data_IF_071761034874
#
_entry.id   IF_071761034874
#
_cell.length_a   1.000
_cell.length_b   1.000
_cell.length_c   1.000
_cell.angle_alpha   90.00
_cell.angle_beta   90.00
_cell.angle_gamma   90.00
#
_symmetry.space_group_name_H-M   'P 1'
#
loop_
_entity.id
_entity.type
_entity.pdbx_description
1 polymer ?
#
# COMPACT_ATOMS: atom_id res chain seq x y z
N UNK A 1 -28.25 41.58 -59.23
CA UNK A 1 -28.69 40.34 -58.63
C UNK A 1 -27.46 39.95 -58.34
N UNK A 2 -26.82 39.67 -56.67
CA UNK A 2 -26.08 39.27 -55.94
C UNK A 2 -26.58 38.36 -55.01
N UNK A 3 -26.50 37.24 -55.01
CA UNK A 3 -26.92 36.10 -53.76
C UNK A 3 -25.97 35.53 -53.11
N UNK A 4 -25.75 36.15 -51.67
CA UNK A 4 -24.87 36.04 -51.02
C UNK A 4 -25.64 34.63 -50.00
N UNK A 5 -24.38 33.67 -50.00
CA UNK A 5 -24.59 32.36 -49.17
C UNK A 5 -23.40 32.63 -47.37
N UNK A 6 -24.42 32.72 -46.64
CA UNK A 6 -24.22 32.84 -45.35
C UNK A 6 -24.13 31.38 -44.65
N UNK A 7 -22.59 31.10 -44.58
CA UNK A 7 -22.34 29.79 -44.07
C UNK A 7 -22.30 30.24 -42.21
N UNK A 8 -23.31 29.31 -41.48
CA UNK A 8 -23.17 29.46 -39.85
C UNK A 8 -22.57 28.10 -39.61
N UNK A 9 -21.48 28.38 -39.14
CA UNK A 9 -20.67 27.71 -38.08
C UNK A 9 -21.28 26.98 -37.34
N UNK A 10 -21.88 25.90 -36.96
CA UNK A 10 -22.30 25.58 -35.39
C UNK A 10 -21.37 25.09 -34.71
N UNK A 11 -20.48 25.50 -33.99
CA UNK A 11 -19.43 25.10 -33.30
C UNK A 11 -20.62 24.04 -31.53
N UNK A 12 -20.51 22.74 -31.98
CA UNK A 12 -21.06 21.62 -30.81
C UNK A 12 -19.63 21.97 -29.87
N UNK A 13 -19.84 22.41 -28.74
CA UNK A 13 -19.80 22.47 -27.59
C UNK A 13 -19.87 20.86 -26.89
N UNK A 14 -19.21 19.72 -26.87
CA UNK A 14 -19.25 19.14 -26.37
C UNK A 14 -18.78 18.93 -24.92
N UNK A 15 -19.93 18.91 -23.53
CA UNK A 15 -19.52 19.04 -22.69
C UNK A 15 -19.33 17.50 -22.18
N UNK A 16 -17.64 17.21 -22.19
CA UNK A 16 -17.76 16.06 -21.40
C UNK A 16 -17.91 15.65 -19.93
N UNK A 17 -19.07 15.20 -19.72
CA UNK A 17 -19.46 15.04 -17.93
C UNK A 17 -18.13 14.10 -17.76
N UNK A 18 -17.93 14.78 -17.16
CA UNK A 18 -17.00 13.69 -15.81
C UNK A 18 -17.57 13.40 -15.16
N UNK A 19 -17.36 12.07 -15.33
CA UNK A 19 -18.32 11.20 -14.54
C UNK A 19 -17.75 10.97 -12.83
N UNK A 20 -18.77 11.31 -11.98
CA UNK A 20 -18.55 11.26 -10.92
C UNK A 20 -17.90 10.33 -10.12
N UNK A 21 -16.80 10.00 -9.25
CA UNK A 21 -16.44 9.10 -9.10
C UNK A 21 -17.01 8.27 -7.84
N UNK A 22 -17.32 6.92 -8.16
CA UNK A 22 -18.01 6.40 -6.92
C UNK A 22 -17.56 5.97 -5.98
N UNK A 23 -18.58 6.64 -4.97
CA UNK A 23 -17.55 6.62 -3.21
C UNK A 23 -17.50 4.92 -3.46
N UNK A 24 -16.78 4.72 -1.91
CA UNK A 24 -15.57 4.42 -1.81
C UNK A 24 -16.65 3.11 -0.94
N UNK A 25 -16.26 1.97 -1.36
CA UNK A 25 -17.54 0.54 -0.96
C UNK A 25 -17.20 -0.04 0.11
N UNK A 26 -18.18 0.03 1.43
CA UNK A 26 -17.86 -0.40 2.40
C UNK A 26 -17.15 -2.00 1.76
N UNK A 27 -16.50 -2.87 3.27
CA UNK A 27 -16.07 -4.07 3.23
C UNK A 27 -17.62 -5.03 3.66
N UNK A 28 -17.58 -5.77 3.38
CA UNK A 28 -18.74 -7.07 3.25
C UNK A 28 -18.19 -8.42 3.15
N UNK A 29 -17.78 -8.71 3.99
CA UNK A 29 -17.14 -10.40 4.37
C UNK A 29 -18.63 -11.22 4.58
N UNK A 30 -18.38 -12.28 3.34
CA UNK A 30 -19.42 -13.98 3.67
C UNK A 30 -18.89 -14.31 4.78
N UNK A 31 -19.64 -15.59 5.39
CA UNK A 31 -19.24 -16.27 6.30
C UNK A 31 -18.16 -17.09 5.78
N UNK A 32 -18.20 -17.58 4.09
CA UNK A 32 -16.88 -18.29 4.30
C UNK A 32 -15.63 -17.49 4.34
N UNK A 33 -15.65 -16.28 4.00
CA UNK A 33 -14.25 -15.42 3.79
C UNK A 33 -14.11 -15.49 5.25
N UNK A 34 -14.82 -14.91 6.33
CA UNK A 34 -14.57 -14.86 7.78
C UNK A 34 -13.95 -15.90 8.32
N UNK A 35 -14.77 -17.29 8.05
CA UNK A 35 -14.16 -18.48 8.62
C UNK A 35 -12.87 -18.87 7.99
N UNK A 36 -12.60 -18.35 7.15
CA UNK A 36 -11.33 -18.68 6.03
C UNK A 36 -10.07 -17.66 6.96
N UNK A 37 -10.61 -16.34 7.09
CA UNK A 37 -9.88 -15.43 8.00
C UNK A 37 -9.23 -16.14 8.86
N UNK A 38 -10.46 -15.99 10.07
CA UNK A 38 -10.25 -16.71 11.56
C UNK A 38 -9.18 -18.26 12.22
N UNK A 39 -9.23 -18.63 10.84
CA UNK A 39 -8.04 -20.03 10.52
C UNK A 39 -7.03 -19.76 10.15
N UNK A 40 -6.61 -18.80 10.03
CA UNK A 40 -5.35 -18.36 9.39
C UNK A 40 -4.01 -18.07 9.77
N UNK A 41 -3.09 -18.53 9.56
CA UNK A 41 -1.40 -17.85 10.68
C UNK A 41 -1.43 -16.56 9.75
N UNK A 42 -0.88 -15.79 9.93
CA UNK A 42 -0.50 -14.79 9.45
C UNK A 42 0.52 -14.04 10.02
N UNK A 43 1.71 -13.61 9.73
CA UNK A 43 2.95 -13.13 10.15
C UNK A 43 3.06 -11.19 9.35
N UNK A 44 3.06 -10.23 9.71
CA UNK A 44 3.10 -8.97 9.54
C UNK A 44 4.38 -8.59 10.40
N UNK A 45 5.41 -8.39 9.09
CA UNK A 45 6.80 -7.51 9.54
C UNK A 45 6.40 -5.77 9.22
N UNK A 46 6.37 -5.19 9.97
CA UNK A 46 6.56 -3.52 10.27
C UNK A 46 6.75 -2.73 10.99
N UNK A 47 6.45 -1.10 10.71
CA UNK A 47 6.93 -0.26 11.83
C UNK A 47 6.07 1.01 11.02
N UNK A 48 5.57 2.04 11.86
CA UNK A 48 4.99 3.16 11.47
C UNK A 48 3.70 2.57 11.02
N UNK A 49 3.42 3.27 9.89
CA UNK A 49 1.73 2.73 9.12
C UNK A 49 1.42 1.83 9.36
N UNK A 50 2.04 0.75 9.57
CA UNK A 50 1.72 -1.12 10.00
C UNK A 50 0.92 -0.82 10.90
N UNK A 51 1.30 -0.31 12.09
CA UNK A 51 0.40 0.21 13.00
C UNK A 51 -0.88 0.75 13.02
N UNK A 52 -0.76 1.81 12.37
CA UNK A 52 -1.88 2.35 11.49
C UNK A 52 -3.35 0.73 11.31
N UNK A 53 -2.68 0.60 10.09
CA UNK A 53 -3.45 -0.56 9.74
C UNK A 53 -3.81 -1.66 10.26
N UNK A 54 -2.99 -1.92 11.45
CA UNK A 54 -3.76 -3.21 12.80
C UNK A 54 -4.54 -2.28 13.60
N UNK A 55 -4.39 -1.03 13.58
CA UNK A 55 -5.20 -0.52 14.70
C UNK A 55 -6.97 -0.54 13.95
N UNK A 56 -6.53 -0.05 12.64
CA UNK A 56 -7.74 -0.08 11.96
C UNK A 56 -8.50 -1.76 11.64
N UNK A 57 -7.71 -2.81 12.03
CA UNK A 57 -8.36 -4.11 12.17
C UNK A 57 -8.50 -4.16 13.11
N UNK A 58 -7.95 -4.16 14.55
CA UNK A 58 -9.05 -3.61 15.66
C UNK A 58 -10.38 -3.30 15.75
N UNK A 59 -10.18 -2.27 15.67
CA UNK A 59 -11.79 -1.40 15.04
C UNK A 59 -12.47 -2.12 14.61
N UNK A 60 -12.13 -2.49 13.54
CA UNK A 60 -13.22 -3.18 12.67
C UNK A 60 -13.55 -4.48 13.04
N UNK A 61 -12.66 -5.45 13.94
CA UNK A 61 -13.09 -7.04 14.80
C UNK A 61 -14.16 -6.82 15.72
N UNK A 62 -13.29 -5.28 16.53
CA UNK A 62 -14.51 -5.37 17.83
C UNK A 62 -15.80 -4.99 17.25
N UNK A 63 -16.01 -4.25 16.28
CA UNK A 63 -17.43 -3.40 15.72
C UNK A 63 -18.07 -4.76 14.84
N UNK A 64 -17.34 -5.16 14.18
CA UNK A 64 -17.93 -7.30 13.48
C UNK A 64 -17.35 -8.00 14.09
N UNK A 65 -18.32 -8.31 15.94
CA UNK A 65 -18.01 -9.15 16.36
C UNK A 65 -18.12 -10.79 15.58
N UNK A 66 -18.34 -10.78 14.36
CA UNK A 66 -18.17 -12.59 13.37
C UNK A 66 -16.87 -12.69 13.09
N UNK A 67 -16.13 -11.18 13.35
CA UNK A 67 -13.89 -11.40 12.82
C UNK A 67 -13.23 -11.86 14.06
N UNK A 68 -13.34 -13.36 14.11
CA UNK A 68 -12.65 -13.65 15.46
C UNK A 68 -11.17 -13.16 15.36
N UNK A 69 -10.23 -12.73 14.42
CA UNK A 69 -9.31 -12.65 14.05
C UNK A 69 -8.41 -12.06 14.82
N UNK A 70 -7.26 -12.30 16.03
CA UNK A 70 -6.62 -12.17 17.23
C UNK A 70 -5.64 -11.44 16.53
N UNK A 71 -5.53 -10.43 17.43
CA UNK A 71 -3.62 -9.99 16.93
C UNK A 71 -2.78 -9.69 17.99
N UNK A 72 -1.60 -10.13 17.57
CA UNK A 72 -0.42 -10.69 19.07
C UNK A 72 0.96 -10.07 18.50
N UNK A 73 1.64 -9.46 19.54
CA UNK A 73 2.72 -8.29 19.09
C UNK A 73 3.56 -9.82 19.54
N UNK A 74 5.11 -10.41 18.95
CA UNK A 74 5.83 -10.80 19.42
C UNK A 74 7.33 -10.55 18.35
N UNK A 75 8.28 -10.70 19.01
CA UNK A 75 9.76 -10.47 18.73
C UNK A 75 10.38 -11.88 18.47
N UNK A 76 9.39 -13.08 18.59
CA UNK A 76 9.98 -14.75 17.80
C UNK A 76 8.65 -14.98 17.48
N UNK A 77 8.02 -14.24 16.41
CA UNK A 77 6.48 -14.76 15.93
C UNK A 77 6.47 -15.75 15.39
N UNK A 78 7.85 -16.94 14.72
CA UNK A 78 7.96 -18.25 14.62
C UNK A 78 7.37 -19.19 15.56
N UNK A 79 6.66 -18.52 17.01
CA UNK A 79 6.87 -19.79 18.30
C UNK A 79 5.83 -19.16 18.55
N UNK A 80 5.09 -18.60 17.56
CA UNK A 80 3.70 -17.87 18.12
C UNK A 80 2.24 -19.23 17.65
N UNK A 81 1.56 -19.86 18.45
CA UNK A 81 0.95 -21.51 18.41
C UNK A 81 -0.25 -20.28 17.65
N UNK A 82 -0.81 -21.42 16.81
CA UNK A 82 -1.98 -21.32 16.68
C UNK A 82 -2.64 -20.27 15.30
N UNK A 83 -3.68 -19.70 14.78
CA UNK A 83 -4.45 -19.03 13.66
C UNK A 83 -4.36 -17.89 14.80
N UNK A 84 -3.96 -16.11 13.67
CA UNK A 84 -4.67 -15.28 14.18
C UNK A 84 -3.26 -14.86 13.52
N UNK A 85 -3.55 -12.85 13.41
CA UNK A 85 -2.40 -12.42 12.90
C UNK A 85 -1.42 -11.95 13.87
N UNK A 86 0.08 -12.30 13.74
CA UNK A 86 1.38 -12.04 14.56
C UNK A 86 1.78 -11.18 13.65
N UNK A 87 2.41 -9.62 14.77
CA UNK A 87 3.12 -9.03 14.57
C UNK A 87 4.44 -8.59 14.76
N UNK A 88 5.18 -7.80 14.45
CA UNK A 88 6.83 -7.47 14.55
C UNK A 88 7.04 -6.45 13.87
N UNK A 89 8.05 -5.52 14.54
CA UNK A 89 8.55 -4.71 13.88
C UNK A 89 9.79 -5.41 13.78
N UNK A 90 10.21 -4.97 12.16
CA UNK A 90 11.45 -5.40 11.61
C UNK A 90 12.06 -4.18 11.11
N UNK A 91 13.30 -4.35 10.94
CA UNK A 91 14.45 -3.69 11.11
C UNK A 91 15.07 -2.17 11.49
N UNK A 92 14.99 -1.13 10.75
CA UNK A 92 14.98 0.19 11.10
C UNK A 92 14.40 1.04 9.83
N UNK A 93 14.06 1.99 10.44
CA UNK A 93 13.39 3.34 9.72
C UNK A 93 14.76 3.71 8.78
N UNK A 94 14.57 4.03 7.57
CA UNK A 94 15.71 4.57 6.55
C UNK A 94 16.33 3.26 6.28
N UNK A 95 16.45 2.10 6.77
CA UNK A 95 17.29 1.60 5.86
C UNK A 95 16.24 -0.21 5.92
N UNK A 96 16.04 0.05 4.36
CA UNK A 96 14.82 -1.16 4.09
C UNK A 96 15.56 -2.49 3.77
N UNK A 97 17.38 -2.36 3.70
CA UNK A 97 17.88 -4.03 3.53
C UNK A 97 17.56 -4.48 4.72
N UNK A 98 17.56 -3.81 6.07
CA UNK A 98 17.48 -4.00 7.19
C UNK A 98 16.37 -4.96 7.69
N UNK A 99 15.12 -4.47 6.94
CA UNK A 99 14.01 -4.81 7.32
C UNK A 99 13.97 -5.96 6.19
N UNK A 100 14.47 -6.11 5.02
CA UNK A 100 14.10 -7.31 4.34
C UNK A 100 14.98 -8.30 4.91
N UNK A 101 15.72 -8.30 5.21
CA UNK A 101 16.99 -9.13 6.37
C UNK A 101 16.28 -10.25 7.55
N UNK A 102 15.56 -8.90 7.97
CA UNK A 102 14.33 -9.44 9.34
C UNK A 102 13.53 -10.50 9.18
N UNK A 103 12.81 -9.88 7.75
CA UNK A 103 11.99 -10.42 7.43
C UNK A 103 12.47 -11.56 7.35
N UNK A 104 13.43 -11.73 6.57
CA UNK A 104 13.71 -13.01 5.79
C UNK A 104 14.36 -13.85 6.82
N UNK A 105 14.85 -13.86 7.90
CA UNK A 105 15.35 -14.00 9.04
C UNK A 105 14.53 -14.86 9.49
N UNK A 106 12.89 -14.24 10.45
CA UNK A 106 11.63 -14.81 10.79
C UNK A 106 11.81 -15.63 10.35
N UNK A 107 11.05 -15.74 8.39
CA UNK A 107 10.60 -16.95 7.81
C UNK A 107 11.62 -17.38 7.82
N UNK A 108 12.99 -18.16 7.83
CA UNK A 108 14.35 -18.98 8.05
C UNK A 108 14.15 -19.63 9.02
N UNK A 109 13.33 -18.92 10.57
CA UNK A 109 13.76 -19.33 11.72
C UNK A 109 12.23 -20.47 12.03
N UNK A 110 11.87 -21.10 11.19
CA UNK A 110 10.95 -21.74 11.34
C UNK A 110 9.58 -21.16 11.18
N UNK A 111 8.95 -19.94 10.83
CA UNK A 111 7.94 -19.44 10.11
C UNK A 111 6.85 -20.21 8.60
N UNK A 112 8.53 -19.79 7.76
CA UNK A 112 8.23 -20.87 6.63
C UNK A 112 7.89 -22.12 6.60
N UNK A 113 8.25 -22.98 7.92
CA UNK A 113 7.44 -24.17 7.35
C UNK A 113 6.47 -24.74 8.01
N UNK A 114 5.98 -23.53 8.76
CA UNK A 114 4.82 -24.18 9.30
C UNK A 114 3.71 -23.26 8.64
N UNK A 115 3.90 -23.03 7.14
CA UNK A 115 3.30 -22.21 5.48
C UNK A 115 2.10 -21.15 6.92
N UNK A 116 1.03 -21.02 5.95
CA UNK A 116 0.13 -19.74 6.37
C UNK A 116 0.39 -18.47 5.54
N UNK A 117 0.32 -17.41 5.64
CA UNK A 117 0.64 -16.18 4.64
C UNK A 117 1.54 -15.54 5.82
N UNK A 118 2.47 -14.57 4.92
CA UNK A 118 3.48 -13.45 5.57
C UNK A 118 3.70 -12.64 4.38
N UNK A 119 3.46 -11.71 5.38
CA UNK A 119 3.71 -10.04 4.40
C UNK A 119 4.77 -9.31 5.33
N UNK A 120 5.70 -8.14 4.85
CA UNK A 120 5.99 -7.58 4.87
C UNK A 120 6.17 -5.73 4.29
N UNK A 121 6.33 -4.69 4.98
CA UNK A 121 6.37 -2.96 4.18
C UNK A 121 7.40 -2.51 4.28
N UNK A 122 7.79 -2.06 3.52
CA UNK A 122 8.51 -0.89 3.66
C UNK A 122 8.00 0.72 4.09
N UNK A 123 8.58 1.39 4.95
CA UNK A 123 8.06 3.00 4.89
C UNK A 123 8.42 3.74 4.27
N UNK A 124 7.55 4.41 3.87
CA UNK A 124 7.87 6.18 2.92
C UNK A 124 9.23 6.72 3.32
N UNK A 125 9.46 6.12 4.57
CA UNK A 125 11.18 7.01 4.96
C UNK A 125 12.59 6.41 4.51
N UNK A 126 11.90 5.19 3.67
CA UNK A 126 13.00 3.93 3.30
C UNK A 126 13.24 4.52 1.83
N UNK A 127 12.74 5.72 1.39
CA UNK A 127 12.72 5.72 0.25
C UNK A 127 13.83 7.26 0.62
N UNK A 128 15.03 7.79 0.05
CA UNK A 128 15.80 8.48 0.11
C UNK A 128 15.75 9.08 -1.30
N UNK A 129 16.67 10.15 -0.87
CA UNK A 129 17.02 10.88 -1.99
C UNK A 129 18.35 10.41 -2.52
N UNK A 130 19.33 9.26 -2.07
CA UNK A 130 19.90 8.60 -2.19
C UNK A 130 19.55 6.73 -3.04
N UNK A 131 18.65 6.68 -2.77
CA UNK A 131 17.95 5.61 -3.28
C UNK A 131 17.88 5.12 -4.48
N UNK A 132 18.76 3.86 -5.20
CA UNK A 132 18.74 3.50 -6.08
C UNK A 132 17.03 2.22 -6.08
N UNK A 133 16.13 2.57 -6.88
CA UNK A 133 15.05 1.88 -7.09
C UNK A 133 14.90 0.55 -7.58
N UNK A 134 15.95 1.00 -8.75
CA UNK A 134 15.80 -0.51 -9.24
C UNK A 134 16.57 -1.47 -8.92
N UNK A 135 17.69 -0.87 -8.09
CA UNK A 135 18.61 -1.74 -7.25
C UNK A 135 18.40 -2.72 -5.91
N UNK A 136 17.25 -1.40 -4.85
CA UNK A 136 16.31 -2.03 -4.28
C UNK A 136 15.00 -3.31 -4.77
N UNK A 137 14.49 -2.67 -5.65
CA UNK A 137 13.48 -3.44 -6.40
C UNK A 137 14.38 -4.85 -6.23
N UNK A 138 15.14 -4.95 -7.02
CA UNK A 138 15.83 -6.23 -7.28
C UNK A 138 16.02 -7.21 -6.34
N UNK A 139 16.95 -6.04 -5.09
CA UNK A 139 17.06 -7.56 -3.84
C UNK A 139 15.28 -7.48 -3.17
N UNK A 140 14.82 -6.47 -3.49
CA UNK A 140 13.61 -7.10 -2.86
C UNK A 140 12.85 -8.41 -3.39
N UNK A 141 12.86 -8.35 -4.91
CA UNK A 141 12.09 -9.40 -5.98
C UNK A 141 13.35 -10.84 -4.94
N UNK A 142 14.36 -10.38 -5.34
CA UNK A 142 15.53 -11.38 -5.09
C UNK A 142 15.20 -12.35 -3.99
N UNK A 143 14.96 -11.73 -3.02
CA UNK A 143 14.40 -12.45 -1.76
C UNK A 143 13.13 -13.06 -1.52
N UNK A 144 12.18 -12.39 -1.76
CA UNK A 144 10.97 -12.45 -1.89
C UNK A 144 10.51 -14.21 -2.78
N UNK A 145 11.70 -14.21 -3.88
CA UNK A 145 11.22 -15.26 -4.51
C UNK A 145 12.57 -16.13 -4.16
N UNK A 146 13.17 -15.66 -3.60
CA UNK A 146 13.70 -17.27 -3.04
C UNK A 146 13.41 -17.75 -1.32
N UNK A 147 12.63 -16.92 -1.27
CA UNK A 147 11.40 -17.44 0.32
C UNK A 147 10.52 -18.13 -0.73
N UNK A 148 9.61 -17.62 -1.56
CA UNK A 148 9.03 -18.36 -2.08
C UNK A 148 9.38 -19.58 -2.78
N UNK A 149 10.45 -20.07 -3.13
CA UNK A 149 11.05 -21.39 -3.78
C UNK A 149 10.98 -22.71 -2.47
N UNK A 150 12.14 -22.17 -1.19
CA UNK A 150 12.29 -22.36 -0.07
C UNK A 150 10.82 -23.11 0.78
N UNK A 151 9.67 -21.79 0.42
CA UNK A 151 8.75 -22.49 0.93
C UNK A 151 7.70 -22.12 0.46
N UNK A 152 7.37 -23.09 -0.04
CA UNK A 152 6.09 -23.58 -1.42
C UNK A 152 4.55 -23.40 -0.54
N UNK A 153 4.50 -24.08 0.52
CA UNK A 153 3.44 -23.59 1.40
C UNK A 153 2.97 -22.09 1.92
N UNK A 154 4.17 -21.04 1.94
CA UNK A 154 3.67 -20.10 2.63
C UNK A 154 3.26 -19.36 1.54
N UNK A 155 2.24 -18.37 2.03
CA UNK A 155 1.78 -17.53 0.71
C UNK A 155 2.46 -15.83 1.01
N UNK A 156 3.30 -15.41 0.24
CA UNK A 156 4.13 -14.21 0.52
C UNK A 156 2.70 -13.06 -0.11
N UNK A 157 2.48 -11.69 0.71
CA UNK A 157 2.03 -10.84 0.31
C UNK A 157 2.42 -9.97 0.34
N UNK A 158 2.81 -9.09 -1.24
CA UNK A 158 3.57 -7.89 -1.59
C UNK A 158 3.10 -6.79 -1.01
N UNK A 159 3.56 -6.25 -0.70
CA UNK A 159 2.86 -4.65 -0.27
C UNK A 159 3.69 -3.63 -0.84
N UNK A 160 2.99 -2.48 -1.43
CA UNK A 160 3.39 -1.33 -2.07
C UNK A 160 3.98 -0.54 -0.72
N UNK A 161 4.90 0.12 -1.27
CA UNK A 161 5.46 1.36 -0.02
C UNK A 161 4.34 2.58 -0.07
N UNK A 162 4.39 2.81 1.36
CA UNK A 162 3.09 3.67 1.54
C UNK A 162 3.80 5.36 0.97
N UNK A 163 2.95 6.34 0.65
CA UNK A 163 2.71 7.68 0.11
C UNK A 163 2.80 8.38 1.25
N UNK A 164 3.33 9.55 0.98
CA UNK A 164 2.86 10.99 1.98
C UNK A 164 2.08 11.97 1.29
N UNK A 165 2.07 13.03 1.77
CA UNK A 165 1.15 14.43 1.05
C UNK A 165 2.11 14.99 0.56
N UNK A 166 1.52 15.96 -0.88
CA UNK A 166 2.48 17.07 -1.24
C UNK A 166 2.75 17.59 -0.46
N UNK A 167 3.97 18.63 -0.61
CA UNK A 167 4.66 19.30 0.32
C UNK A 167 3.71 20.43 -0.39
N UNK A 168 3.15 22.03 0.38
CA UNK A 168 2.85 22.83 -0.60
C UNK A 168 3.93 23.77 -1.60
N UNK A 169 3.34 24.14 -2.42
CA UNK A 169 3.91 24.47 -3.65
C UNK A 169 5.22 25.43 -2.99
N UNK A 170 4.66 26.84 -2.40
CA UNK A 170 6.12 27.41 -2.08
C UNK A 170 7.20 26.65 -1.24
N UNK A 171 6.99 25.51 -0.62
CA UNK A 171 8.21 25.34 -0.08
C UNK A 171 9.21 24.33 -0.72
N UNK A 172 8.46 23.16 -1.72
CA UNK A 172 8.90 22.54 -2.78
C UNK A 172 9.76 23.47 -3.85
N UNK A 173 9.17 24.75 -4.05
CA UNK A 173 9.49 25.60 -5.03
C UNK A 173 11.04 26.36 -4.22
N UNK A 174 11.50 26.55 -3.10
CA UNK A 174 11.97 27.14 -2.58
C UNK A 174 13.45 25.45 -2.26
N UNK A 175 13.14 24.40 -2.08
CA UNK A 175 13.67 23.33 -1.90
C UNK A 175 14.31 22.91 -3.19
N UNK A 176 13.89 23.26 -4.41
CA UNK A 176 13.85 22.94 -5.82
C UNK A 176 14.94 23.74 -6.52
N UNK A 177 15.37 25.37 -5.82
CA UNK A 177 15.92 25.98 -5.98
C UNK A 177 17.23 25.98 -5.73
N UNK A 178 17.44 25.28 -4.57
CA UNK A 178 18.03 25.06 -3.58
C UNK A 178 19.16 23.98 -4.07
N UNK A 179 18.65 22.88 -5.26
CA UNK A 179 19.07 21.83 -5.28
C UNK A 179 18.76 20.57 -4.39
N UNK A 180 17.88 20.64 -3.51
CA UNK A 180 17.55 20.09 -2.26
C UNK A 180 16.27 19.21 -2.56
N UNK A 181 16.51 17.27 -2.61
CA UNK A 181 15.22 16.59 -3.07
C UNK A 181 13.60 16.98 -2.38
N UNK A 182 13.10 17.56 -3.49
CA UNK A 182 11.66 17.70 -2.22
C UNK A 182 10.50 16.46 -2.33
N UNK A 183 9.83 16.19 -1.78
CA UNK A 183 9.02 15.32 -1.82
C UNK A 183 8.29 14.69 -2.91
N UNK A 184 8.09 15.51 -3.75
CA UNK A 184 7.65 14.92 -5.24
C UNK A 184 8.64 13.97 -5.51
N UNK A 185 9.89 14.66 -5.47
CA UNK A 185 11.53 13.34 -6.18
C UNK A 185 11.11 12.12 -4.92
N UNK A 186 11.03 12.14 -3.89
CA UNK A 186 10.96 11.21 -2.87
C UNK A 186 9.39 9.92 -3.78
N UNK A 187 8.06 10.88 -4.12
CA UNK A 187 6.69 10.54 -4.41
C UNK A 187 7.13 9.47 -5.56
N UNK A 188 8.11 10.08 -6.37
CA UNK A 188 8.03 9.37 -7.74
C UNK A 188 8.67 8.22 -7.33
N UNK A 189 10.18 8.06 -6.53
CA UNK A 189 10.77 6.94 -6.25
C UNK A 189 9.97 6.14 -5.68
N UNK A 190 9.13 6.51 -5.29
CA UNK A 190 7.92 5.08 -4.24
C UNK A 190 7.01 4.77 -5.42
N UNK A 191 6.32 5.66 -6.38
CA UNK A 191 5.57 4.96 -7.05
C UNK A 191 6.81 4.44 -8.35
N UNK A 192 7.81 4.12 -8.62
CA UNK A 192 8.55 3.72 -9.20
C UNK A 192 8.62 2.16 -8.95
N UNK A 193 8.63 2.41 -7.70
CA UNK A 193 9.38 0.84 -6.64
C UNK A 193 7.46 0.25 -6.97
N UNK A 194 6.68 1.10 -6.60
CA UNK A 194 5.67 0.37 -6.57
C UNK A 194 4.79 -0.20 -8.05
N UNK A 195 5.22 0.59 -8.95
CA UNK A 195 4.93 0.12 -10.52
C UNK A 195 5.78 -0.64 -10.71
N UNK A 196 7.05 -1.39 -10.18
CA UNK A 196 7.69 -2.48 -10.59
C UNK A 196 7.34 -3.59 -9.98
N UNK A 197 6.78 -3.65 -8.36
CA UNK A 197 6.38 -4.73 -7.54
C UNK A 197 4.79 -4.48 -8.21
N UNK A 198 4.13 -3.91 -8.65
CA UNK A 198 2.66 -4.77 -9.68
C UNK A 198 2.93 -5.00 -11.07
N UNK A 199 4.08 -4.63 -11.43
CA UNK A 199 4.21 -5.37 -12.49
C UNK A 199 5.14 -6.56 -12.65
N UNK A 200 5.73 -7.21 -11.44
CA UNK A 200 5.81 -8.33 -11.25
C UNK A 200 5.23 -9.54 -10.51
N UNK A 201 4.06 -8.41 -9.92
CA UNK A 201 3.49 -9.77 -8.70
C UNK A 201 1.71 -9.26 -9.02
N UNK A 202 1.24 -8.20 -9.44
CA UNK A 202 0.28 -7.79 -9.97
C UNK A 202 -0.72 -8.90 -10.50
N UNK A 203 -0.30 -9.90 -11.33
CA UNK A 203 -0.93 -11.02 -11.59
C UNK A 203 -1.23 -12.86 -10.33
N UNK A 204 -0.50 -12.32 -9.55
CA UNK A 204 -0.68 -13.70 -8.52
C UNK A 204 -1.68 -13.31 -7.56
N UNK A 205 -2.57 -11.96 -7.39
CA UNK A 205 -3.50 -11.74 -6.79
C UNK A 205 -2.99 -11.59 -5.33
N UNK A 206 -1.93 -11.78 -5.01
CA UNK A 206 -1.44 -11.43 -4.08
C UNK A 206 -0.37 -10.02 -3.49
N UNK A 207 -0.98 -9.10 -4.42
CA UNK A 207 -0.80 -7.90 -4.01
C UNK A 207 -1.19 -7.06 -2.61
N UNK A 208 -1.01 -6.66 -1.68
CA UNK A 208 -1.54 -5.93 -0.93
C UNK A 208 -1.19 -4.29 -1.68
N UNK A 209 -2.29 -3.91 -2.28
CA UNK A 209 -1.62 -1.56 -3.20
C UNK A 209 -2.20 -0.81 -2.30
N UNK A 210 -1.45 -1.00 -1.19
CA UNK A 210 -1.75 0.01 -0.07
C UNK A 210 -1.22 1.47 -0.43
N UNK A 211 -0.56 1.69 -1.52
CA UNK A 211 -0.46 3.17 -2.34
C UNK A 211 -1.53 3.07 -2.95
N UNK A 212 -2.43 2.68 -3.16
CA UNK A 212 -3.41 2.74 -4.04
C UNK A 212 -4.39 2.67 -3.43
N UNK A 213 -4.63 2.09 -1.77
CA UNK A 213 -5.59 2.81 -0.86
C UNK A 213 -5.47 4.17 -0.27
N UNK A 214 -3.99 4.49 -0.13
CA UNK A 214 -3.98 5.82 0.41
C UNK A 214 -4.05 7.26 -0.66
N UNK A 215 -3.92 6.94 -1.61
CA UNK A 215 -4.78 8.26 -2.78
C UNK A 215 -5.63 7.72 -3.31
N UNK A 216 -6.26 6.93 -2.81
CA UNK A 216 -8.07 6.98 -3.01
C UNK A 216 -8.74 7.85 -2.15
N UNK A 217 -9.40 8.83 -2.76
CA UNK A 217 -10.56 9.64 -1.72
C UNK A 217 -11.62 8.86 -1.30
N UNK A 218 -11.96 9.30 -0.08
CA UNK A 218 -13.42 9.24 0.36
C UNK A 218 -14.38 9.12 -1.01
N UNK A 219 -14.54 9.78 -1.83
CA UNK A 219 -15.03 9.94 -3.30
C UNK A 219 -14.85 8.70 -4.81
N UNK A 220 -13.89 8.26 -3.98
CA UNK A 220 -13.24 7.31 -5.21
C UNK A 220 -12.10 7.75 -6.37
N UNK A 221 -11.99 9.16 -6.10
CA UNK A 221 -11.14 9.96 -6.72
C UNK A 221 -9.95 9.40 -6.74
N UNK A 222 -8.56 10.19 -7.46
CA UNK A 222 -7.28 10.00 -7.02
C UNK A 222 -6.78 10.93 -6.70
N UNK A 223 -5.77 11.23 -5.63
CA UNK A 223 -4.60 12.08 -5.39
C UNK A 223 -3.09 11.87 -6.05
N UNK A 224 -2.75 12.97 -6.62
CA UNK A 224 -1.94 12.85 -7.83
C UNK A 224 -1.27 14.24 -8.09
N UNK A 225 0.15 13.87 -8.12
CA UNK A 225 0.50 15.09 -9.29
C UNK A 225 1.16 14.54 -10.72
N UNK A 226 0.88 15.88 -11.49
CA UNK A 226 1.70 15.41 -12.93
C UNK A 226 3.42 15.71 -12.73
N UNK A 227 4.27 14.79 -13.39
CA UNK A 227 5.42 15.10 -13.76
C UNK A 227 5.49 14.83 -15.33
N UNK A 228 5.93 15.80 -15.98
CA UNK A 228 5.74 15.62 -17.25
C UNK A 228 3.99 15.27 -17.67
N UNK A 229 4.13 14.26 -18.33
CA UNK A 229 2.94 13.11 -18.69
C UNK A 229 2.21 12.15 -17.62
N UNK A 230 3.19 12.08 -16.85
CA UNK A 230 3.27 10.49 -15.81
C UNK A 230 1.94 11.32 -14.87
N UNK A 231 1.36 10.74 -13.90
CA UNK A 231 0.74 10.70 -12.54
C UNK A 231 1.60 10.16 -11.50
N UNK A 232 1.90 10.88 -10.89
CA UNK A 232 2.53 10.23 -9.44
C UNK A 232 1.44 10.60 -8.54
N UNK A 233 1.50 9.25 -7.99
CA UNK A 233 0.25 8.86 -6.80
C UNK A 233 0.85 9.55 -5.52
N UNK A 234 0.08 10.30 -5.04
CA UNK A 234 0.54 10.79 -3.63
C UNK A 234 -0.83 10.30 -2.55
N UNK A 235 -0.61 10.35 -1.55
CA UNK A 235 -1.42 10.40 -0.39
C UNK A 235 -2.37 11.26 0.01
N UNK A 236 -3.94 10.89 -0.33
CA UNK A 236 -4.84 11.73 0.05
C UNK A 236 -4.86 12.83 1.42
N UNK A 237 -4.78 13.89 1.03
CA UNK A 237 -4.90 14.45 2.67
C UNK A 237 -5.86 14.11 3.69
N UNK A 238 -7.53 13.84 3.17
CA UNK A 238 -8.69 13.48 4.22
C UNK A 238 -8.09 12.02 4.74
N UNK A 239 -6.97 11.08 4.55
CA UNK A 239 -6.44 9.74 4.69
C UNK A 239 -5.54 10.16 6.37
N UNK A 240 -4.94 11.25 6.23
CA UNK A 240 -3.71 11.72 7.39
C UNK A 240 -4.30 13.04 7.76
N UNK A 241 -3.16 13.12 9.27
CA UNK A 241 -3.56 14.59 9.92
C UNK A 241 -2.29 14.93 10.09
N UNK A 242 -0.88 14.24 9.45
CA UNK A 242 0.39 14.52 9.32
C UNK A 242 1.38 14.63 8.08
N UNK A 243 0.61 14.21 7.27
CA UNK A 243 0.94 14.18 6.25
C UNK A 243 1.92 12.83 5.51
N UNK A 244 1.80 11.61 6.35
CA UNK A 244 2.40 10.19 6.71
C UNK A 244 2.03 9.15 7.22
N UNK A 245 1.45 9.47 7.84
CA UNK A 245 0.60 8.49 8.68
C UNK A 245 -0.72 8.29 8.76
N UNK A 246 -1.59 7.17 8.73
CA UNK A 246 -2.78 7.20 8.67
C UNK A 246 -3.71 7.87 9.76
N UNK A 247 -4.78 8.37 9.33
CA UNK A 247 -6.08 8.88 9.99
C UNK A 247 -7.45 7.68 10.10
N UNK A 248 -8.12 7.87 11.05
CA UNK A 248 -8.76 7.00 11.22
C UNK A 248 -9.69 6.66 10.18
N UNK A 249 -9.74 7.62 9.14
CA UNK A 249 -10.27 7.36 7.31
C UNK A 249 -9.89 6.66 6.97
N UNK A 250 -8.31 6.99 6.77
CA UNK A 250 -7.11 5.95 6.09
C UNK A 250 -6.61 4.84 6.49
N UNK A 251 -6.80 4.91 7.99
CA UNK A 251 -6.68 3.31 8.59
C UNK A 251 -7.84 2.25 8.42
N UNK A 252 -8.60 2.37 8.62
CA UNK A 252 -9.96 1.79 8.42
C UNK A 252 -9.88 1.52 6.88
N UNK A 253 -9.75 2.37 5.78
CA UNK A 253 -9.81 2.00 4.90
C UNK A 253 -8.82 1.15 3.89
N UNK A 254 -7.35 1.09 4.60
CA UNK A 254 -6.23 0.03 4.58
C UNK A 254 -6.59 -1.08 5.54
N UNK A 255 -7.00 -1.32 6.19
CA UNK A 255 -7.48 -2.31 7.23
C UNK A 255 -8.84 -3.53 6.16
N UNK A 256 -9.43 -2.71 5.74
CA UNK A 256 -10.66 -3.32 5.18
C UNK A 256 -10.09 -3.88 3.88
N UNK A 257 -9.52 -3.38 3.21
CA UNK A 257 -8.53 -3.70 1.94
C UNK A 257 -7.93 -5.02 2.20
N UNK A 258 -6.85 -4.59 3.48
CA UNK A 258 -6.17 -5.95 3.70
C UNK A 258 -6.52 -7.26 4.40
N UNK A 259 -8.19 -6.72 4.74
CA UNK A 259 -8.87 -7.85 5.50
C UNK A 259 -9.59 -8.73 4.47
N UNK A 260 -9.85 -8.05 3.35
CA UNK A 260 -10.48 -8.09 1.83
C UNK A 260 -9.61 -9.39 1.08
N UNK A 261 -8.29 -8.95 0.98
CA UNK A 261 -7.48 -9.82 0.24
C UNK A 261 -7.26 -11.18 1.34
N UNK A 262 -6.99 -11.18 2.41
CA UNK A 262 -6.52 -11.90 2.90
C UNK A 262 -7.62 -12.72 3.74
N UNK A 263 -8.54 -12.32 3.56
CA UNK A 263 -10.40 -13.67 3.37
C UNK A 263 -10.11 -14.17 1.75
N UNK A 264 -9.31 -14.09 1.11
CA UNK A 264 -9.73 -14.65 -0.65
C UNK A 264 -8.45 -15.83 -0.43
N UNK A 265 -7.68 -15.85 0.39
CA UNK A 265 -6.08 -16.20 -0.36
C UNK A 265 -5.88 -17.95 0.51
#
# INVERSE_FOLDING_TARGET
MSCGLSLALLAGCGSHAVATPAPRKTMTLTRQQISTLDSKKIFFGHQSVGYNILEGIREITTQDGRIALTIRTSTIPELVPGPGLVESPIGKNGDPKSKLNDFAKIINNGLGSNGGVALMKFCYVDIDALTDVNQLFASYRDEMDALKREYPRLKLVYVTIPLTTVEPAPKAWIKSLLGRTTQRDLDAKRNEFNRLLRQTYGSSGLVFDLAEVESTRPDGSRSYFLRGDDKVYTMAPELTSDGGHLNEIGRRAAAERLLELLSRI
#
